data_IF_052705837544
#
_entry.id   IF_052705837544
#
_cell.length_a   1.000
_cell.length_b   1.000
_cell.length_c   1.000
_cell.angle_alpha   90.00
_cell.angle_beta   90.00
_cell.angle_gamma   90.00
#
_symmetry.space_group_name_H-M   'P 1'
#
loop_
_entity.id
_entity.type
_entity.pdbx_description
1 polymer ?
#
# COMPACT_ATOMS: atom_id res chain seq x y z
N UNK A 1 5.38 -1.40 -13.17
CA UNK A 1 4.33 -1.59 -12.07
C UNK A 1 4.68 -2.95 -11.60
N UNK A 2 5.42 -2.88 -10.26
CA UNK A 2 6.09 -3.94 -9.97
C UNK A 2 5.19 -4.21 -8.64
N UNK A 3 5.11 -2.86 -8.00
CA UNK A 3 3.98 -2.55 -6.47
C UNK A 3 2.82 -3.15 -6.44
N UNK A 4 1.78 -2.77 -7.79
CA UNK A 4 0.39 -2.95 -8.27
C UNK A 4 0.49 -4.73 -7.90
N UNK A 5 1.25 -5.51 -8.82
CA UNK A 5 0.62 -6.72 -8.49
C UNK A 5 1.24 -7.35 -7.47
N UNK A 6 1.62 -7.21 -6.35
CA UNK A 6 2.08 -7.05 -5.06
C UNK A 6 1.03 -6.61 -4.24
N UNK A 7 0.30 -5.52 -4.52
CA UNK A 7 -0.54 -4.84 -3.75
C UNK A 7 -2.27 -5.80 -4.17
N UNK A 8 -2.15 -6.32 -5.71
CA UNK A 8 -3.04 -6.93 -5.83
C UNK A 8 -2.92 -8.63 -4.88
N UNK A 9 -1.92 -8.86 -4.89
CA UNK A 9 -1.37 -9.64 -4.30
C UNK A 9 -2.06 -10.02 -2.61
N UNK A 10 -1.56 -8.96 -1.89
CA UNK A 10 -1.30 -8.72 -0.46
C UNK A 10 -3.12 -8.23 -0.46
N UNK A 11 -3.84 -7.89 -1.16
CA UNK A 11 -5.76 -7.93 -1.57
C UNK A 11 -5.95 -9.45 -1.84
N UNK A 12 -5.24 -10.15 -2.14
CA UNK A 12 -5.95 -11.38 -2.64
C UNK A 12 -5.95 -12.54 -1.37
N UNK A 13 -4.76 -12.26 -0.75
CA UNK A 13 -4.57 -12.74 0.81
C UNK A 13 -5.33 -12.37 1.57
N UNK A 14 -5.36 -10.95 1.93
CA UNK A 14 -6.59 -10.52 3.20
C UNK A 14 -7.85 -10.71 2.79
N UNK A 15 -8.36 -11.29 1.11
CA UNK A 15 -9.73 -11.50 1.35
C UNK A 15 -10.13 -13.10 1.40
N UNK A 16 -8.88 -13.84 1.43
CA UNK A 16 -8.98 -15.13 1.96
C UNK A 16 -8.90 -15.01 3.44
N UNK A 17 -8.08 -14.76 4.24
CA UNK A 17 -8.25 -14.34 5.72
C UNK A 17 -9.56 -14.33 5.83
N UNK A 18 -10.05 -12.84 5.47
CA UNK A 18 -11.53 -12.69 5.43
C UNK A 18 -12.61 -13.54 5.75
N UNK A 19 -12.52 -14.44 4.59
CA UNK A 19 -12.99 -15.81 4.31
C UNK A 19 -12.99 -16.96 4.84
N UNK A 20 -11.86 -17.00 5.18
CA UNK A 20 -11.87 -18.14 6.55
C UNK A 20 -12.39 -17.76 7.72
N UNK A 21 -12.21 -16.17 7.89
CA UNK A 21 -12.71 -15.56 9.33
C UNK A 21 -14.24 -15.80 9.13
N UNK A 22 -15.00 -15.63 8.10
CA UNK A 22 -16.45 -16.04 8.32
C UNK A 22 -16.88 -17.36 8.72
N UNK A 23 -15.90 -18.54 8.53
CA UNK A 23 -16.21 -19.99 8.74
C UNK A 23 -16.56 -20.30 9.76
N UNK A 24 -17.88 -20.51 10.01
CA UNK A 24 -18.60 -21.25 11.17
C UNK A 24 -17.90 -22.04 12.75
N UNK A 25 -17.13 -23.24 11.41
CA UNK A 25 -16.51 -23.88 12.16
C UNK A 25 -14.91 -23.48 12.72
N UNK A 26 -14.70 -21.94 12.84
CA UNK A 26 -13.93 -21.41 13.68
C UNK A 26 -13.24 -21.13 14.72
N UNK A 27 -11.97 -21.69 15.57
CA UNK A 27 -12.03 -21.38 16.72
C UNK A 27 -11.31 -19.82 17.19
N UNK A 28 -11.55 -19.80 19.15
CA UNK A 28 -11.49 -18.48 18.75
C UNK A 28 -9.72 -18.14 18.71
N UNK A 29 -8.66 -19.35 18.91
CA UNK A 29 -7.28 -18.92 18.83
C UNK A 29 -7.19 -18.65 17.09
N UNK A 30 -7.45 -19.80 16.23
CA UNK A 30 -7.70 -19.39 15.15
C UNK A 30 -8.11 -17.85 14.59
N UNK A 31 -9.45 -17.54 15.07
CA UNK A 31 -9.51 -16.46 15.01
C UNK A 31 -8.79 -15.41 15.48
N UNK A 32 -7.76 -15.40 16.27
CA UNK A 32 -7.02 -14.40 16.88
C UNK A 32 -5.83 -14.24 15.96
N UNK A 33 -5.24 -15.19 15.69
CA UNK A 33 -3.72 -15.83 14.77
C UNK A 33 -4.49 -15.11 13.59
N UNK A 34 -5.54 -15.39 12.55
CA UNK A 34 -6.04 -14.66 11.36
C UNK A 34 -6.55 -12.92 11.21
N UNK A 35 -7.07 -12.75 12.53
CA UNK A 35 -6.96 -11.58 12.92
C UNK A 35 -5.70 -10.45 12.99
N UNK A 36 -4.65 -11.02 13.36
CA UNK A 36 -2.98 -10.63 13.62
C UNK A 36 -2.72 -10.88 12.20
N UNK A 37 -2.08 -11.73 11.57
CA UNK A 37 -2.83 -11.94 10.00
C UNK A 37 -2.96 -10.80 9.07
N UNK A 38 -4.40 -10.64 9.37
CA UNK A 38 -5.44 -9.40 8.84
C UNK A 38 -4.44 -8.23 8.83
N UNK A 39 -4.21 -8.30 9.99
CA UNK A 39 -3.30 -6.69 10.68
C UNK A 39 -1.70 -6.39 9.97
N UNK A 40 -1.11 -6.97 10.09
CA UNK A 40 0.10 -7.22 9.23
C UNK A 40 0.30 -7.31 7.58
N UNK A 41 -0.98 -7.95 7.15
CA UNK A 41 -1.35 -7.38 5.96
C UNK A 41 -1.86 -5.89 5.02
N UNK A 42 -2.36 -5.75 6.03
CA UNK A 42 -3.06 -4.21 6.09
C UNK A 42 -2.04 -3.32 5.76
N UNK A 43 -1.15 -3.42 7.25
CA UNK A 43 0.35 -2.77 7.04
C UNK A 43 1.40 -2.82 5.97
N UNK A 44 1.60 -3.57 5.17
CA UNK A 44 1.92 -3.93 3.85
C UNK A 44 1.18 -3.11 2.90
N UNK A 45 -0.17 -3.27 2.39
CA UNK A 45 -0.83 -2.37 2.04
C UNK A 45 -0.71 -1.21 1.90
N UNK A 46 -0.38 -0.66 3.44
CA UNK A 46 -0.85 0.52 3.25
C UNK A 46 0.72 1.50 3.25
N UNK A 47 1.79 0.72 3.59
CA UNK A 47 2.76 1.21 3.13
C UNK A 47 3.43 0.86 1.63
N UNK A 48 3.04 0.27 1.14
CA UNK A 48 3.14 0.11 -0.43
C UNK A 48 2.17 1.16 -0.75
N UNK A 49 1.04 1.61 -0.81
CA UNK A 49 0.20 3.11 -0.84
C UNK A 49 1.01 4.07 -0.39
N UNK A 50 1.56 4.40 0.85
CA UNK A 50 2.36 5.44 1.12
C UNK A 50 3.84 5.41 0.23
N UNK A 51 4.59 4.33 -0.05
CA UNK A 51 5.82 5.03 -1.13
C UNK A 51 5.09 5.46 -2.42
N UNK A 52 3.93 5.11 -2.65
CA UNK A 52 3.40 5.54 -4.06
C UNK A 52 2.84 6.17 -4.22
N UNK A 53 1.97 7.21 -3.16
CA UNK A 53 2.04 8.46 -3.16
C UNK A 53 3.31 9.41 -2.67
N UNK A 54 4.08 9.23 -1.90
CA UNK A 54 5.15 9.73 -2.07
C UNK A 54 5.96 9.54 -3.12
N UNK A 55 6.04 8.79 -3.84
CA UNK A 55 6.77 8.65 -5.14
C UNK A 55 6.02 9.92 -5.85
N UNK A 56 4.65 9.77 -6.54
CA UNK A 56 3.46 10.78 -6.94
C UNK A 56 4.28 12.45 -6.81
N UNK A 57 4.21 12.68 -5.58
CA UNK A 57 4.71 13.54 -4.66
C UNK A 57 5.58 14.39 -4.87
N UNK A 58 6.68 13.07 -5.66
CA UNK A 58 8.23 13.34 -5.59
C UNK A 58 8.12 14.29 -6.87
N UNK A 59 7.87 13.27 -8.12
CA UNK A 59 7.55 13.94 -9.85
C UNK A 59 6.73 14.49 -9.60
N UNK A 60 5.47 14.72 -8.71
CA UNK A 60 4.95 16.60 -9.01
C UNK A 60 5.96 17.75 -8.33
N UNK A 61 6.52 17.65 -7.15
CA UNK A 61 7.54 18.48 -6.96
C UNK A 61 8.71 18.23 -7.96
N UNK A 62 9.21 17.72 -8.83
CA UNK A 62 10.45 17.87 -9.67
C UNK A 62 9.59 18.35 -11.11
N UNK A 63 8.03 18.21 -11.43
CA UNK A 63 7.73 18.71 -12.41
C UNK A 63 7.50 20.45 -12.24
N UNK A 64 7.41 20.47 -11.07
CA UNK A 64 7.06 22.28 -10.39
C UNK A 64 8.50 22.81 -9.98
N UNK A 65 9.40 22.73 -10.75
CA UNK A 65 10.65 23.64 -10.59
C UNK A 65 9.91 24.31 -12.66
N UNK A 66 9.61 25.59 -11.86
CA UNK A 66 9.73 26.98 -12.85
C UNK A 66 11.09 27.25 -13.13
N UNK A 67 11.59 26.40 -14.10
CA UNK A 67 12.68 27.17 -14.62
C UNK A 67 13.23 28.28 -13.82
N UNK A 68 14.46 28.49 -13.21
CA UNK A 68 14.95 29.76 -13.03
C UNK A 68 14.93 30.58 -14.30
N UNK A 69 13.80 31.38 -14.36
CA UNK A 69 14.56 32.43 -16.01
C UNK A 69 15.14 33.97 -15.37
N UNK A 70 16.20 33.41 -14.73
CA UNK A 70 17.65 34.44 -14.32
C UNK A 70 18.26 34.72 -15.82
N UNK A 71 17.41 35.41 -16.27
CA UNK A 71 18.10 36.76 -16.99
C UNK A 71 19.11 37.05 -17.48
N UNK A 72 19.55 36.44 -18.32
CA UNK A 72 21.19 36.85 -19.27
C UNK A 72 20.93 38.08 -19.42
N UNK A 73 20.68 39.55 -18.80
CA UNK A 73 21.29 40.69 -18.88
C UNK A 73 22.49 40.55 -18.33
N UNK A 74 23.55 40.80 -19.35
CA UNK A 74 24.75 40.84 -19.22
C UNK A 74 25.90 40.34 -20.42
#
# INVERSE_FOLDING_TARGET
>A
MESDGKLEDLRSVLSCVFEKLGAESLTEPDRVELVARAEVVQDQIEAIQDGIDDEERARMRTTAVPEPTGDRLF
#
